data_IF_110639707492
#
_entry.id   IF_110639707492
#
_cell.length_a   1.000
_cell.length_b   1.000
_cell.length_c   1.000
_cell.angle_alpha   90.00
_cell.angle_beta   90.00
_cell.angle_gamma   90.00
#
_symmetry.space_group_name_H-M   'P 1'
#
loop_
_entity.id
_entity.type
_entity.pdbx_description
1 polymer ?
#
# COMPACT_ATOMS: atom_id res chain seq x y z
N UNK A 1 -21.76 -6.92 -14.33
CA UNK A 1 -21.74 -6.91 -12.73
C UNK A 1 -20.56 -7.21 -12.53
N UNK A 2 -19.83 -6.26 -11.71
CA UNK A 2 -18.91 -6.66 -11.17
C UNK A 2 -18.71 -7.13 -10.12
N UNK A 3 -17.59 -8.33 -9.99
CA UNK A 3 -17.48 -8.88 -9.12
C UNK A 3 -17.26 -8.83 -7.42
N UNK A 4 -17.71 -8.94 -6.15
CA UNK A 4 -17.00 -8.76 -4.94
C UNK A 4 -15.61 -8.54 -4.98
N UNK A 5 -14.80 -9.25 -5.58
CA UNK A 5 -13.30 -9.30 -5.57
C UNK A 5 -13.19 -8.06 -6.31
N UNK A 6 -13.35 -7.75 -7.35
CA UNK A 6 -13.41 -6.35 -7.90
C UNK A 6 -13.76 -5.47 -7.42
N UNK A 7 -14.59 -5.19 -6.56
CA UNK A 7 -15.33 -4.21 -5.57
C UNK A 7 -14.47 -3.59 -4.52
N UNK A 8 -14.06 -5.25 -3.55
CA UNK A 8 -12.71 -5.10 -2.36
C UNK A 8 -11.54 -4.82 -2.77
N UNK A 9 -10.93 -4.91 -3.81
CA UNK A 9 -9.82 -4.96 -4.80
C UNK A 9 -9.77 -3.26 -5.09
N UNK A 10 -10.74 -2.45 -5.58
CA UNK A 10 -11.09 -1.20 -5.69
C UNK A 10 -10.93 0.06 -4.34
N UNK A 11 -11.92 -0.85 -3.51
CA UNK A 11 -11.59 -0.54 -1.91
C UNK A 11 -10.33 -0.22 -1.02
N UNK A 12 -9.41 -1.92 -1.48
CA UNK A 12 -7.97 -1.46 -1.46
C UNK A 12 -7.17 -0.66 -2.20
N UNK A 13 -7.46 0.11 -3.11
CA UNK A 13 -6.49 0.83 -3.79
C UNK A 13 -7.14 2.22 -3.51
N UNK A 14 -8.30 2.46 -3.02
CA UNK A 14 -9.24 3.79 -2.60
C UNK A 14 -7.74 3.85 -1.66
N UNK A 15 -8.45 3.02 -0.53
CA UNK A 15 -7.43 2.91 0.63
C UNK A 15 -5.58 3.48 0.94
N UNK A 16 -5.29 2.60 0.08
CA UNK A 16 -3.78 2.84 -0.61
C UNK A 16 -3.47 4.40 -1.19
N UNK A 17 -4.20 4.85 -1.95
CA UNK A 17 -3.92 6.09 -2.56
C UNK A 17 -4.19 7.42 -1.07
N UNK A 18 -5.25 6.95 -0.55
CA UNK A 18 -5.48 7.60 1.05
C UNK A 18 -3.99 7.75 1.91
N UNK A 19 -3.94 6.71 2.16
CA UNK A 19 -2.51 6.44 2.77
C UNK A 19 -1.27 6.74 2.08
N UNK A 20 -1.16 6.91 1.02
CA UNK A 20 0.08 7.33 0.25
C UNK A 20 -0.13 9.17 0.74
N UNK A 21 -1.33 9.41 0.15
CA UNK A 21 -1.50 11.42 0.18
C UNK A 21 -1.86 11.76 1.69
N UNK A 22 -1.82 10.90 2.97
CA UNK A 22 -1.74 11.26 3.92
C UNK A 22 -0.57 11.11 4.67
N UNK A 23 -0.02 10.06 4.35
CA UNK A 23 1.64 10.19 4.73
C UNK A 23 2.43 11.06 4.40
N UNK A 24 2.33 11.26 2.88
CA UNK A 24 3.38 12.39 2.16
C UNK A 24 3.01 13.46 3.14
N UNK A 25 1.65 14.19 3.14
CA UNK A 25 1.27 15.03 3.46
C UNK A 25 1.73 15.59 5.04
N UNK A 26 1.66 14.01 5.97
CA UNK A 26 2.20 14.55 7.05
C UNK A 26 3.97 14.62 7.20
N UNK A 27 4.19 13.28 6.29
CA UNK A 27 6.12 13.93 6.55
C UNK A 27 6.41 15.39 5.81
N UNK A 28 5.70 15.98 5.00
CA UNK A 28 6.00 17.26 4.37
C UNK A 28 5.71 18.19 5.50
N UNK A 29 4.47 18.11 5.98
CA UNK A 29 4.27 18.63 7.45
C UNK A 29 5.11 18.82 8.89
N UNK A 30 5.84 17.43 9.23
CA UNK A 30 6.95 17.62 9.84
C UNK A 30 8.35 18.31 9.47
N UNK A 31 8.30 18.65 8.02
CA UNK A 31 9.71 19.33 7.88
C UNK A 31 9.69 20.65 8.41
N UNK A 32 8.29 21.39 8.06
CA UNK A 32 7.64 22.38 8.22
C UNK A 32 8.43 23.54 7.17
N UNK A 33 8.20 24.69 7.46
CA UNK A 33 8.75 25.67 6.18
C UNK A 33 10.01 26.07 6.53
N UNK A 34 11.15 26.10 6.18
CA UNK A 34 12.99 26.03 5.85
C UNK A 34 13.40 24.65 6.64
N UNK A 35 12.68 23.37 6.80
CA UNK A 35 13.43 22.80 7.83
C UNK A 35 13.24 22.37 9.35
N UNK A 36 12.66 24.00 9.95
CA UNK A 36 12.44 24.20 10.98
C UNK A 36 11.56 23.46 12.11
N UNK A 37 10.53 22.71 10.80
CA UNK A 37 9.31 21.66 11.96
C UNK A 37 8.12 22.67 11.36
N UNK A 38 7.07 21.79 12.22
CA UNK A 38 5.60 22.16 12.29
C UNK A 38 5.69 23.68 12.91
N UNK A 39 4.90 24.59 12.36
CA UNK A 39 4.01 25.53 12.91
C UNK A 39 3.68 25.54 14.02
N UNK A 40 2.80 24.52 14.88
CA UNK A 40 2.34 24.41 15.60
C UNK A 40 3.04 22.93 16.33
N UNK A 41 2.74 23.21 17.58
CA UNK A 41 3.31 21.60 18.38
C UNK A 41 2.52 20.95 18.23
N UNK A 42 2.64 19.84 17.56
CA UNK A 42 1.90 18.28 17.33
C UNK A 42 2.21 17.48 18.10
N UNK A 43 1.76 16.17 18.32
CA UNK A 43 2.43 15.02 18.82
C UNK A 43 2.35 14.06 17.34
N UNK A 44 3.63 13.87 16.63
CA UNK A 44 3.78 13.25 15.21
C UNK A 44 3.59 11.76 15.79
N UNK A 45 3.93 11.23 17.03
CA UNK A 45 3.49 9.24 17.30
C UNK A 45 1.72 9.36 16.96
N UNK A 46 0.97 9.81 17.85
CA UNK A 46 -0.38 10.18 17.72
C UNK A 46 -0.80 9.91 16.47
N UNK A 47 -0.46 10.97 15.50
CA UNK A 47 -0.93 11.24 14.55
C UNK A 47 -0.35 10.15 13.09
N UNK A 48 0.74 9.55 13.36
CA UNK A 48 1.45 8.93 12.68
C UNK A 48 0.43 7.14 12.93
N UNK A 49 0.00 7.33 14.08
CA UNK A 49 -0.62 5.66 14.60
C UNK A 49 -1.88 6.32 13.74
N UNK A 50 -2.75 7.28 13.76
CA UNK A 50 -3.89 7.31 13.14
C UNK A 50 -4.00 7.35 11.63
N UNK A 51 -3.02 7.96 11.05
CA UNK A 51 -2.79 7.71 9.32
C UNK A 51 -3.22 6.06 9.02
N UNK A 52 -2.32 5.33 10.02
CA UNK A 52 -1.99 4.08 10.00
C UNK A 52 -3.39 3.04 10.03
N UNK A 53 -3.77 3.80 10.98
CA UNK A 53 -4.87 2.75 11.70
C UNK A 53 -6.39 2.92 10.64
N UNK A 54 -6.67 4.41 10.20
CA UNK A 54 -7.81 4.81 9.36
C UNK A 54 -7.77 4.41 7.91
N UNK A 55 -5.98 4.59 7.41
CA UNK A 55 -5.71 4.00 5.63
C UNK A 55 -5.44 2.78 5.57
N UNK A 56 -3.62 3.09 6.37
CA UNK A 56 -2.70 1.79 5.89
C UNK A 56 -3.03 0.41 6.43
N UNK A 57 -3.33 0.11 7.73
CA UNK A 57 -4.04 -1.53 8.21
C UNK A 57 -5.23 -1.91 7.02
N UNK A 58 -6.21 -0.82 7.02
CA UNK A 58 -7.58 -1.49 6.04
C UNK A 58 -6.86 -1.58 4.69
N UNK A 59 -5.86 -0.95 4.69
CA UNK A 59 -5.62 -1.42 2.76
C UNK A 59 -5.21 -2.82 2.60
N UNK A 60 -4.11 -2.72 3.50
CA UNK A 60 -3.50 -4.39 3.49
C UNK A 60 -4.64 -5.26 3.86
N UNK A 61 -5.30 -4.84 4.74
CA UNK A 61 -6.42 -6.36 5.30
C UNK A 61 -7.43 -6.32 4.04
N UNK A 62 -7.63 -5.08 3.50
CA UNK A 62 -8.60 -5.53 2.02
C UNK A 62 -7.65 -6.45 0.69
N UNK A 63 -6.56 -5.95 0.86
CA UNK A 63 -5.62 -6.63 -0.25
C UNK A 63 -5.55 -7.90 0.28
N UNK A 64 -5.29 -8.67 1.40
CA UNK A 64 -5.63 -9.75 1.59
C UNK A 64 -7.27 -10.52 1.69
N UNK A 65 -7.90 -9.91 1.37
CA UNK A 65 -9.32 -10.14 1.66
C UNK A 65 -9.52 -11.09 0.18
N UNK A 66 -8.87 -10.29 -0.71
CA UNK A 66 -9.21 -10.19 -2.38
C UNK A 66 -8.26 -11.43 -2.44
N UNK A 67 -6.35 -11.82 -2.11
CA UNK A 67 -6.48 -13.49 -1.97
C UNK A 67 -6.80 -13.89 -1.73
N UNK A 68 -7.78 -14.22 -0.15
CA UNK A 68 -8.82 -15.30 0.05
C UNK A 68 -9.78 -15.27 -1.04
N UNK A 69 -10.02 -14.47 -1.08
CA UNK A 69 -11.90 -15.00 -1.98
C UNK A 69 -10.79 -15.46 -3.61
N UNK A 70 -9.67 -15.11 -4.15
CA UNK A 70 -9.57 -15.65 -5.44
C UNK A 70 -8.80 -17.26 -5.30
N UNK A 71 -9.22 -18.16 -4.50
CA UNK A 71 -8.85 -19.57 -4.61
C UNK A 71 -9.13 -20.14 -5.22
N UNK A 72 -9.83 -20.02 -6.44
CA UNK A 72 -10.23 -20.88 -8.23
C UNK A 72 -9.55 -19.81 -9.23
N UNK A 73 -10.00 -19.09 -9.47
CA UNK A 73 -9.95 -17.97 -10.75
C UNK A 73 -9.56 -16.41 -10.44
N UNK A 74 -8.19 -16.48 -10.70
CA UNK A 74 -7.96 -14.63 -10.46
C UNK A 74 -8.06 -14.10 -11.69
N UNK A 75 -9.04 -13.16 -11.19
CA UNK A 75 -9.21 -12.37 -12.53
C UNK A 75 -8.86 -11.59 -12.90
N UNK A 76 -8.23 -11.17 -13.84
CA UNK A 76 -6.70 -10.03 -14.98
C UNK A 76 -6.98 -9.00 -14.13
N UNK A 77 -8.30 -8.48 -13.79
CA UNK A 77 -8.77 -6.97 -13.59
C UNK A 77 -8.90 -6.74 -12.69
N UNK A 78 -8.97 -7.77 -11.11
CA UNK A 78 -8.39 -7.33 -10.36
C UNK A 78 -7.09 -7.85 -9.35
N UNK A 79 -6.05 -8.31 -9.97
CA UNK A 79 -5.10 -8.63 -10.02
C UNK A 79 -4.13 -7.66 -10.36
N UNK A 80 -4.34 -6.39 -11.63
CA UNK A 80 -4.10 -5.59 -12.01
C UNK A 80 -4.34 -4.40 -11.01
N UNK A 81 -5.23 -4.17 -10.46
CA UNK A 81 -5.80 -3.18 -9.39
C UNK A 81 -5.47 -3.49 -8.14
N UNK A 82 -4.47 -4.69 -7.79
CA UNK A 82 -3.58 -5.20 -6.72
C UNK A 82 -2.55 -4.63 -6.47
N UNK A 83 -1.50 -5.23 -8.03
CA UNK A 83 -0.61 -4.60 -8.42
C UNK A 83 0.00 -2.81 -8.06
N UNK A 84 -1.23 -2.18 -8.70
CA UNK A 84 -1.75 -0.84 -8.75
C UNK A 84 -1.55 -0.43 -7.52
N UNK A 85 -2.10 -0.73 -6.62
CA UNK A 85 -2.35 -1.10 -5.14
C UNK A 85 -0.60 -0.35 -4.39
N UNK A 86 -0.20 -1.93 -4.73
CA UNK A 86 1.49 -2.46 -4.57
C UNK A 86 2.45 -1.28 -4.82
N UNK A 87 2.18 -0.98 -5.89
CA UNK A 87 3.23 0.15 -6.71
C UNK A 87 2.68 1.16 -6.13
N UNK A 88 2.01 1.94 -5.79
CA UNK A 88 1.22 2.87 -5.09
C UNK A 88 1.67 2.96 -3.17
N UNK A 89 1.35 1.90 -2.79
CA UNK A 89 2.65 2.03 -1.64
C UNK A 89 3.62 2.10 -1.84
N UNK A 90 4.89 0.94 -2.64
CA UNK A 90 5.84 1.25 -2.66
C UNK A 90 6.46 2.51 -3.08
N UNK A 91 6.09 3.61 -3.91
CA UNK A 91 6.24 4.58 -4.64
C UNK A 91 5.98 5.55 -3.71
N UNK A 92 4.91 5.82 -2.82
CA UNK A 92 4.78 6.57 -2.30
C UNK A 92 5.98 6.94 -0.51
N UNK A 93 5.88 5.17 -0.23
CA UNK A 93 7.09 5.20 0.84
C UNK A 93 8.16 5.24 0.50
N UNK A 94 8.76 5.14 -0.61
CA UNK A 94 10.06 5.85 -1.03
C UNK A 94 10.03 7.20 -1.18
N UNK A 95 9.42 7.63 -1.35
CA UNK A 95 8.84 9.04 -1.45
C UNK A 95 8.86 9.83 -0.05
N UNK A 96 8.61 8.87 0.87
CA UNK A 96 8.68 9.62 2.20
C UNK A 96 10.33 9.24 2.84
N UNK A 97 10.29 8.32 2.58
CA UNK A 97 11.89 7.82 3.00
C UNK A 97 12.89 8.78 2.60
N UNK A 98 12.89 9.13 1.72
CA UNK A 98 13.66 10.63 1.04
C UNK A 98 13.55 11.81 1.94
N UNK A 99 12.13 11.85 2.54
CA UNK A 99 11.67 12.72 3.40
C UNK A 99 12.23 12.99 5.03
N UNK A 100 12.27 11.90 5.12
CA UNK A 100 12.64 11.70 6.52
C UNK A 100 13.45 12.38 6.54
N UNK A 101 15.07 12.59 6.29
CA UNK A 101 16.46 12.89 6.76
C UNK A 101 16.45 14.81 6.99
N UNK A 102 14.82 14.87 6.15
CA UNK A 102 15.11 16.41 6.38
C UNK A 102 13.91 16.86 7.30
N UNK A 103 13.58 16.25 8.23
CA UNK A 103 12.63 16.13 9.61
C UNK A 103 13.38 16.53 10.73
N UNK A 104 13.09 17.71 11.34
CA UNK A 104 13.80 18.34 12.50
C UNK A 104 13.86 17.58 13.58
N UNK A 105 15.46 16.95 14.29
CA UNK A 105 15.07 15.91 15.21
C UNK A 105 14.83 15.84 16.39
N UNK A 106 13.97 17.12 17.21
CA UNK A 106 12.89 17.69 18.05
C UNK A 106 11.78 16.71 17.66
N UNK A 107 11.17 16.47 16.52
CA UNK A 107 9.73 15.71 15.92
C UNK A 107 10.28 13.99 15.76
N UNK A 108 11.71 13.87 15.90
CA UNK A 108 12.11 12.58 15.90
C UNK A 108 11.72 11.29 16.80
N UNK A 109 11.16 10.16 16.74
CA UNK A 109 10.76 9.40 17.46
C UNK A 109 11.15 7.92 16.47
N UNK A 110 11.11 6.66 17.61
CA UNK A 110 11.64 5.40 16.44
C UNK A 110 10.96 4.73 15.87
N UNK A 111 9.56 5.28 15.41
CA UNK A 111 8.77 4.95 14.62
C UNK A 111 8.66 5.43 13.27
N UNK A 112 9.13 6.45 12.99
CA UNK A 112 9.01 7.77 11.95
C UNK A 112 9.46 7.00 10.97
N UNK A 113 10.83 6.79 11.24
CA UNK A 113 11.36 5.76 9.82
C UNK A 113 11.12 4.44 9.54
N UNK A 114 10.72 3.62 10.66
CA UNK A 114 10.55 2.14 10.59
C UNK A 114 9.29 1.74 9.57
N UNK A 115 8.46 2.80 9.72
CA UNK A 115 6.41 2.76 9.40
C UNK A 115 7.11 2.75 7.40
N UNK A 116 7.74 3.69 6.98
CA UNK A 116 7.21 3.69 5.94
C UNK A 116 8.41 2.28 5.35
N UNK A 117 9.34 1.96 5.63
CA UNK A 117 9.78 0.70 5.31
C UNK A 117 8.89 -0.70 5.30
N UNK A 118 8.19 -0.65 6.64
CA UNK A 118 7.47 -1.94 7.03
C UNK A 118 6.02 -1.83 5.39
N UNK A 119 5.57 -0.69 5.19
CA UNK A 119 4.94 -0.90 4.10
C UNK A 119 5.45 -0.61 2.25
N UNK A 120 6.87 -0.70 2.33
CA UNK A 120 7.30 -0.85 1.16
C UNK A 120 7.49 -2.25 1.43
N UNK A 121 8.22 -3.11 1.87
CA UNK A 121 8.16 -4.78 2.39
C UNK A 121 5.99 -5.30 2.34
N UNK A 122 5.77 -4.73 2.84
CA UNK A 122 3.78 -5.15 2.68
C UNK A 122 3.91 -4.73 1.05
N UNK A 123 4.16 -3.98 0.54
CA UNK A 123 3.70 -3.53 -1.05
C UNK A 123 4.54 -4.70 -1.60
N UNK A 124 5.91 -4.70 -1.69
CA UNK A 124 6.64 -5.75 -2.30
C UNK A 124 6.24 -7.32 -2.26
N UNK A 125 5.17 -7.95 -0.76
CA UNK A 125 4.55 -8.85 -0.76
C UNK A 125 3.57 -8.81 -1.61
N UNK A 126 2.73 -7.93 -1.56
CA UNK A 126 1.51 -7.65 -2.06
C UNK A 126 1.51 -7.95 -3.93
N UNK A 127 2.36 -7.22 -4.04
CA UNK A 127 2.82 -6.96 -5.59
C UNK A 127 3.52 -8.79 -6.21
N UNK A 128 4.79 -9.46 -5.49
CA UNK A 128 4.70 -10.84 -5.55
C UNK A 128 3.67 -11.95 -5.38
N UNK A 129 2.68 -11.47 -4.85
CA UNK A 129 1.35 -12.39 -4.50
C UNK A 129 0.12 -12.39 -5.48
N UNK A 130 0.28 -11.00 -5.92
CA UNK A 130 -0.20 -10.60 -7.32
C UNK A 130 0.18 -11.27 -8.61
N UNK A 131 1.39 -11.08 -8.34
CA UNK A 131 2.48 -11.54 -9.84
C UNK A 131 1.98 -13.40 -10.00
N UNK A 132 2.31 -13.90 -8.60
CA UNK A 132 1.89 -15.30 -8.41
C UNK A 132 0.59 -15.56 -9.00
N UNK A 133 -0.26 -15.15 -8.62
CA UNK A 133 -1.17 -15.20 -9.14
C UNK A 133 -1.54 -15.38 -9.91
N UNK A 134 -1.61 -14.49 -10.77
CA UNK A 134 -1.64 -13.92 -12.38
C UNK A 134 -0.61 -15.24 -13.01
N UNK A 135 0.12 -15.58 -12.64
CA UNK A 135 0.85 -16.28 -13.68
C UNK A 135 0.63 -17.89 -13.34
N UNK A 136 -0.15 -18.26 -12.25
CA UNK A 136 -0.80 -19.79 -12.26
C UNK A 136 -2.16 -19.45 -12.85
N UNK A 137 -3.05 -18.77 -12.68
CA UNK A 137 -3.96 -18.32 -14.01
C UNK A 137 -3.68 -18.49 -15.68
N UNK A 138 -2.63 -18.17 -15.48
CA UNK A 138 -1.89 -18.25 -17.36
C UNK A 138 -1.73 -19.75 -17.73
N UNK A 139 -1.18 -20.60 -16.72
CA UNK A 139 -0.58 -21.76 -17.04
C UNK A 139 -1.95 -22.79 -16.27
N UNK A 140 -2.79 -22.66 -16.11
CA UNK A 140 -3.77 -23.23 -16.18
C UNK A 140 -4.94 -23.35 -17.39
N UNK A 141 -5.03 -21.79 -17.87
CA UNK A 141 -5.28 -22.21 -19.35
C UNK A 141 -4.81 -22.33 -20.08
N UNK A 142 -3.59 -22.46 -20.24
CA UNK A 142 -3.06 -23.35 -21.26
C UNK A 142 -2.71 -24.87 -21.35
N UNK A 143 -3.21 -25.47 -20.21
CA UNK A 143 -3.09 -26.56 -19.48
C UNK A 143 -4.72 -27.26 -20.25
N UNK A 144 -5.06 -26.48 -20.53
CA UNK A 144 -6.58 -26.66 -20.93
C UNK A 144 -6.99 -25.94 -22.29
N UNK A 145 -6.11 -25.98 -23.13
CA UNK A 145 -5.89 -25.66 -24.47
C UNK A 145 -4.79 -26.57 -25.10
N UNK A 146 -4.61 -27.10 -24.29
CA UNK A 146 -3.34 -28.33 -24.99
C UNK A 146 -4.41 -29.97 -24.81
N UNK A 147 -5.19 -30.26 -23.53
CA UNK A 147 -6.25 -31.12 -23.68
C UNK A 147 -7.26 -31.09 -24.93
N UNK A 148 -7.96 -30.24 -24.98
CA UNK A 148 -8.73 -29.71 -26.53
C UNK A 148 -8.07 -29.84 -27.82
N UNK A 149 -6.76 -30.12 -27.99
CA UNK A 149 -6.35 -30.55 -29.37
C UNK A 149 -6.28 -31.76 -29.58
#
# INVERSE_FOLDING_TARGET
MLNLETWVSLGSLGMAVMFAALMISFYLFLVGPDGKGPPIYVDPQGVLIQIISISGVPSLILAGTVFGLQKTHALKHTTIILIASAVILIVSMAIVIMIVPKINRNYFFGGLDAVPFVFVVSGIAIASLAAYSLNRSRMYRRSLEDENR
#
